data_IF_231713392989
#
_entry.id   IF_231713392989
#
_cell.length_a   1.000
_cell.length_b   1.000
_cell.length_c   1.000
_cell.angle_alpha   90.00
_cell.angle_beta   90.00
_cell.angle_gamma   90.00
#
_symmetry.space_group_name_H-M   'P 1'
#
loop_
_entity.id
_entity.type
_entity.pdbx_description
1 polymer ?
#
# COMPACT_ATOMS: atom_id res chain seq x y z
N UNK A 1 6.38 4.30 3.92
CA UNK A 1 5.84 3.90 5.67
C UNK A 1 6.17 2.15 4.95
N UNK A 2 6.54 1.55 6.12
CA UNK A 2 7.14 0.54 6.75
C UNK A 2 8.75 0.42 6.25
N UNK A 3 8.92 0.25 5.20
CA UNK A 3 10.62 0.51 4.97
C UNK A 3 11.62 1.45 5.46
N UNK A 4 10.39 3.24 5.47
CA UNK A 4 11.00 3.75 5.21
C UNK A 4 11.84 4.56 3.97
N UNK A 5 11.67 3.72 2.98
CA UNK A 5 12.64 3.71 1.67
C UNK A 5 11.88 3.29 0.71
N UNK A 6 12.14 3.60 -0.82
CA UNK A 6 11.35 3.56 -1.97
C UNK A 6 11.11 2.31 -2.25
N UNK A 7 10.07 1.97 -2.88
CA UNK A 7 9.62 0.89 -3.36
C UNK A 7 10.97 0.73 -4.52
N UNK A 8 11.03 -0.55 -4.22
CA UNK A 8 12.50 -1.28 -5.71
C UNK A 8 13.85 -0.19 -5.41
N UNK A 9 14.15 0.55 -4.13
CA UNK A 9 15.16 1.92 -4.05
C UNK A 9 16.30 0.89 -3.83
N UNK A 10 16.70 -0.20 -4.33
CA UNK A 10 17.81 -0.84 -4.75
C UNK A 10 18.27 -0.18 -6.06
N UNK A 11 17.52 0.19 -7.22
CA UNK A 11 17.99 0.22 -8.29
C UNK A 11 18.78 1.91 -8.28
N UNK A 12 19.79 1.87 -8.64
CA UNK A 12 20.52 2.77 -8.85
C UNK A 12 19.62 4.65 -9.35
N UNK A 13 18.96 3.42 -10.86
CA UNK A 13 17.97 5.35 -11.46
C UNK A 13 16.57 4.83 -11.39
N UNK A 14 15.93 5.77 -11.94
CA UNK A 14 14.07 5.56 -12.00
C UNK A 14 14.08 4.70 -12.90
N UNK A 15 14.54 4.77 -13.56
CA UNK A 15 14.00 3.99 -15.02
C UNK A 15 14.15 2.26 -14.99
N UNK A 16 15.57 2.34 -14.12
CA UNK A 16 15.72 0.92 -13.67
C UNK A 16 14.62 0.15 -13.25
N UNK A 17 14.36 0.93 -12.00
CA UNK A 17 12.87 0.67 -11.24
C UNK A 17 11.59 0.84 -11.95
N UNK A 18 11.64 1.13 -12.89
CA UNK A 18 10.62 1.52 -14.13
C UNK A 18 10.29 0.24 -14.83
N UNK A 19 11.33 -0.20 -15.67
CA UNK A 19 11.70 -1.50 -16.27
C UNK A 19 11.63 -2.46 -15.26
N UNK A 20 11.96 -3.06 -14.14
CA UNK A 20 11.55 -3.79 -13.31
C UNK A 20 10.00 -4.19 -13.30
N UNK A 21 9.34 -2.70 -12.57
CA UNK A 21 7.92 -2.81 -12.39
C UNK A 21 7.13 -3.43 -13.82
N UNK A 22 7.58 -3.07 -15.20
CA UNK A 22 7.16 -3.36 -15.97
C UNK A 22 7.20 -4.56 -16.44
N UNK A 23 8.04 -5.55 -16.04
CA UNK A 23 8.01 -6.94 -16.17
C UNK A 23 7.94 -7.98 -15.17
N UNK A 24 8.03 -7.11 -13.80
CA UNK A 24 7.93 -7.85 -12.48
C UNK A 24 6.17 -8.30 -12.33
N UNK A 25 6.13 -9.54 -12.34
CA UNK A 25 5.01 -10.42 -11.77
C UNK A 25 4.51 -10.00 -9.85
N UNK A 26 5.86 -9.68 -8.96
CA UNK A 26 5.82 -9.73 -7.75
C UNK A 26 5.28 -8.23 -7.43
N UNK A 27 5.14 -8.33 -6.11
CA UNK A 27 5.06 -7.16 -5.00
C UNK A 27 6.51 -6.52 -4.43
N UNK A 28 6.30 -4.77 -4.83
CA UNK A 28 7.93 -4.56 -3.71
C UNK A 28 8.04 -5.27 -2.81
N UNK A 29 9.19 -5.57 -2.41
CA UNK A 29 9.67 -6.15 -0.87
C UNK A 29 9.44 -5.75 0.01
N UNK A 30 8.58 -6.63 0.94
CA UNK A 30 8.33 -6.26 2.30
C UNK A 30 8.74 -6.98 3.37
N UNK A 31 9.31 -6.68 4.58
CA UNK A 31 10.11 -7.01 5.60
C UNK A 31 9.09 -8.60 6.23
N UNK A 32 9.92 -9.10 6.55
CA UNK A 32 9.23 -10.49 6.54
C UNK A 32 8.31 -10.43 8.25
N UNK A 33 8.38 -9.15 9.57
CA UNK A 33 8.19 -8.93 10.85
C UNK A 33 6.68 -7.74 10.29
N UNK A 34 6.51 -8.06 8.99
CA UNK A 34 4.93 -7.03 8.64
C UNK A 34 3.91 -8.24 8.52
N UNK A 35 3.06 -8.24 9.42
CA UNK A 35 1.36 -8.61 9.68
C UNK A 35 1.05 -9.13 8.47
N UNK A 36 0.54 -10.30 8.29
CA UNK A 36 -0.39 -11.18 7.00
C UNK A 36 -1.53 -10.45 6.61
N UNK A 37 -2.21 -9.58 7.48
CA UNK A 37 -3.29 -8.99 7.19
C UNK A 37 -2.69 -7.58 5.87
N UNK A 38 -1.96 -6.65 6.94
CA UNK A 38 -1.15 -6.13 6.24
C UNK A 38 -0.68 -6.04 5.11
N UNK A 39 -0.16 -7.39 5.00
CA UNK A 39 0.76 -8.25 3.82
C UNK A 39 0.11 -8.26 2.56
N UNK A 40 -1.31 -8.72 2.74
CA UNK A 40 -1.90 -8.91 2.18
C UNK A 40 -3.29 -7.95 1.40
N UNK A 41 -2.75 -6.66 2.31
CA UNK A 41 -3.69 -5.42 1.91
C UNK A 41 -2.53 -5.04 0.89
N UNK A 42 -1.19 -4.75 1.00
CA UNK A 42 -0.59 -4.23 0.15
C UNK A 42 -0.29 -5.18 -1.36
N UNK A 43 -0.35 -6.07 -1.02
CA UNK A 43 -0.92 -7.31 -2.21
C UNK A 43 -2.03 -6.79 -2.88
N UNK A 44 -2.97 -6.67 -2.29
CA UNK A 44 -4.03 -6.41 -3.23
C UNK A 44 -4.15 -4.75 -3.70
N UNK A 45 -3.43 -3.96 -3.00
CA UNK A 45 -2.87 -2.86 -3.80
C UNK A 45 -2.10 -3.07 -4.86
N UNK A 46 -1.27 -4.06 -5.04
CA UNK A 46 -0.07 -4.01 -6.20
C UNK A 46 -0.58 -4.62 -6.58
N UNK A 47 -1.64 -5.28 -6.79
CA UNK A 47 -1.96 -6.33 -8.01
C UNK A 47 -2.00 -5.43 -9.62
N UNK A 48 -0.99 -6.89 -10.31
CA UNK A 48 -0.79 -5.88 -11.52
C UNK A 48 -1.67 -6.29 -12.27
N UNK A 49 -2.65 -7.51 -12.86
CA UNK A 49 -3.98 -6.95 -12.88
C UNK A 49 -5.23 -6.01 -12.65
N UNK A 50 -5.12 -4.85 -13.56
CA UNK A 50 -5.81 -3.30 -12.98
C UNK A 50 -7.49 -3.39 -12.82
N UNK A 51 -8.03 -4.62 -13.29
CA UNK A 51 -9.49 -5.24 -12.77
C UNK A 51 -9.51 -6.25 -11.50
N UNK A 52 -7.97 -6.71 -11.20
CA UNK A 52 -8.44 -7.58 -9.64
C UNK A 52 -8.20 -6.34 -8.93
N UNK A 53 -7.70 -5.41 -9.31
CA UNK A 53 -7.26 -4.51 -8.40
C UNK A 53 -8.30 -3.62 -7.56
N UNK A 54 -8.80 -4.02 -6.01
CA UNK A 54 -10.07 -3.40 -5.45
C UNK A 54 -10.14 -2.20 -5.40
N UNK A 55 -10.88 -1.33 -5.33
CA UNK A 55 -11.60 -0.09 -5.52
C UNK A 55 -10.87 0.43 -3.91
N UNK A 56 -10.86 1.41 -3.67
CA UNK A 56 -10.23 2.41 -2.29
C UNK A 56 -12.06 1.86 -1.63
N UNK A 57 -12.80 1.68 -1.52
CA UNK A 57 -14.13 1.27 -1.05
C UNK A 57 -13.94 -0.06 -0.44
N UNK A 58 -13.43 -1.10 -0.88
CA UNK A 58 -13.51 -2.59 -0.89
C UNK A 58 -12.14 -2.75 -0.10
N UNK A 59 -11.10 -1.20 -0.07
CA UNK A 59 -9.65 -1.50 0.65
C UNK A 59 -10.26 -1.19 1.96
N UNK A 60 -10.63 -0.34 2.32
CA UNK A 60 -10.92 0.67 3.49
C UNK A 60 -11.98 -0.66 3.95
N UNK A 61 -12.74 -1.61 3.81
CA UNK A 61 -13.32 -2.66 4.13
C UNK A 61 -12.43 -4.11 4.49
N UNK A 62 -11.07 -3.67 4.84
CA UNK A 62 -10.47 -4.71 4.95
C UNK A 62 -9.95 -5.00 6.31
N UNK A 63 -10.30 -5.78 7.35
CA UNK A 63 -9.99 -6.18 8.63
C UNK A 63 -8.41 -5.35 9.34
N UNK A 64 -7.59 -5.19 8.92
CA UNK A 64 -6.19 -4.21 9.09
C UNK A 64 -6.65 -2.97 9.45
N UNK A 65 -7.61 -2.37 8.47
CA UNK A 65 -8.14 -1.18 8.09
C UNK A 65 -9.33 -0.47 9.32
N UNK A 66 -9.94 -1.69 9.50
CA UNK A 66 -11.00 -1.73 10.35
C UNK A 66 -10.79 -1.64 11.85
N UNK A 67 -9.59 -2.26 11.89
CA UNK A 67 -8.74 -2.33 13.48
C UNK A 67 -8.34 -0.95 13.91
N UNK A 68 -7.82 -0.36 13.02
CA UNK A 68 -7.15 1.32 12.46
C UNK A 68 -8.11 2.16 12.61
N UNK A 69 -9.28 2.29 13.57
CA UNK A 69 -10.02 3.65 13.81
C UNK A 69 -8.98 4.47 13.88
N UNK A 70 -8.73 5.71 13.26
CA UNK A 70 -7.84 6.87 13.97
C UNK A 70 -8.69 7.57 14.64
N UNK A 71 -8.51 8.54 15.78
CA UNK A 71 -9.01 9.00 16.94
C UNK A 71 -10.06 10.45 16.25
N UNK A 72 -11.00 10.52 16.30
CA UNK A 72 -11.68 10.73 15.79
C UNK A 72 -11.24 12.37 15.85
N UNK A 73 -10.95 12.50 14.28
CA UNK A 73 -10.38 14.11 14.24
C UNK A 73 -11.71 14.98 14.61
N UNK A 74 -11.56 15.14 15.66
CA UNK A 74 -12.66 16.94 16.16
C UNK A 74 -11.78 17.82 14.89
N UNK A 75 -12.40 17.95 13.43
CA UNK A 75 -12.20 18.94 13.21
C UNK A 75 -12.86 20.50 13.55
N UNK A 76 -11.89 21.41 14.09
CA UNK A 76 -12.81 22.54 14.13
C UNK A 76 -13.79 23.01 13.24
N UNK A 77 -15.36 23.24 14.26
CA UNK A 77 -16.11 23.95 13.72
C UNK A 77 -15.92 25.40 12.76
N UNK A 78 -15.69 25.34 11.44
CA UNK A 78 -15.83 26.64 11.01
C UNK A 78 -17.21 27.16 10.51
N UNK A 79 -17.97 27.29 11.60
CA UNK A 79 -18.64 28.40 11.88
C UNK A 79 -18.56 29.33 12.51
N UNK A 80 -18.25 30.33 11.78
CA UNK A 80 -18.12 32.01 12.07
C UNK A 80 -18.56 32.63 11.07
#
# INVERSE_FOLDING_TARGET
MITGKAPWGHFETSIAAMIHVATAQEMPPLPEQVDGELRDLVKACTSIAPRERPSARKLLANCWIASTSPPSAEGPSLLA
#
